data_IF_440644673840
#
_entry.id   IF_440644673840
#
_cell.length_a   1.000
_cell.length_b   1.000
_cell.length_c   1.000
_cell.angle_alpha   90.00
_cell.angle_beta   90.00
_cell.angle_gamma   90.00
#
_symmetry.space_group_name_H-M   'P 1'
#
loop_
_entity.id
_entity.type
_entity.pdbx_description
1 polymer ?
#
# COMPACT_ATOMS: atom_id res chain seq x y z
N UNK A 1 7.89 -17.08 -74.58
CA UNK A 1 8.91 -17.99 -74.35
C UNK A 1 8.47 -19.39 -73.80
N UNK A 2 8.11 -20.00 -74.26
CA UNK A 2 7.67 -21.55 -74.05
C UNK A 2 7.15 -22.11 -72.73
N UNK A 3 5.85 -22.21 -72.86
CA UNK A 3 5.64 -23.87 -73.52
C UNK A 3 5.74 -24.82 -72.28
N UNK A 4 5.45 -25.71 -71.98
CA UNK A 4 3.48 -26.12 -71.81
C UNK A 4 3.90 -27.69 -71.05
N UNK A 5 2.53 -28.60 -71.26
CA UNK A 5 2.23 -29.46 -70.62
C UNK A 5 2.45 -31.09 -70.46
N UNK A 6 1.84 -31.57 -70.11
CA UNK A 6 0.41 -31.98 -70.05
C UNK A 6 0.21 -33.44 -69.00
N UNK A 7 -1.21 -33.11 -68.65
CA UNK A 7 -1.86 -34.78 -68.48
C UNK A 7 -1.76 -35.81 -68.07
N UNK A 8 -2.60 -37.09 -67.21
CA UNK A 8 -3.86 -37.40 -67.56
C UNK A 8 -4.38 -38.57 -66.30
N UNK A 9 -5.78 -38.86 -66.20
CA UNK A 9 -6.10 -39.75 -65.75
C UNK A 9 -6.65 -41.29 -66.52
N UNK A 10 -7.74 -41.83 -65.87
CA UNK A 10 -7.08 -42.87 -64.96
C UNK A 10 -8.06 -44.11 -65.41
N UNK A 11 -8.32 -45.03 -64.68
CA UNK A 11 -8.90 -46.59 -64.62
C UNK A 11 -9.36 -47.13 -63.31
N UNK A 12 -10.22 -47.50 -62.90
CA UNK A 12 -11.45 -48.41 -62.47
C UNK A 12 -10.87 -50.15 -62.47
N UNK A 13 -11.40 -50.75 -61.22
CA UNK A 13 -11.07 -52.01 -61.30
C UNK A 13 -11.79 -52.73 -59.74
N UNK A 14 -13.19 -52.59 -59.97
CA UNK A 14 -14.07 -53.40 -59.17
C UNK A 14 -13.53 -55.22 -58.97
N UNK A 15 -13.76 -55.73 -57.56
CA UNK A 15 -14.09 -57.16 -57.55
C UNK A 15 -14.50 -57.38 -56.41
N UNK A 16 -15.67 -57.64 -55.93
CA UNK A 16 -16.11 -59.11 -54.78
C UNK A 16 -15.85 -60.21 -55.37
N UNK A 17 -15.61 -60.63 -54.61
CA UNK A 17 -16.22 -62.39 -53.76
C UNK A 17 -15.48 -63.33 -53.47
N UNK A 18 -15.86 -63.83 -52.01
CA UNK A 18 -16.03 -64.90 -51.53
C UNK A 18 -16.38 -66.11 -52.03
N UNK A 19 -16.57 -67.13 -51.63
CA UNK A 19 -16.27 -67.89 -50.50
C UNK A 19 -15.93 -68.98 -50.68
N UNK A 20 -15.00 -69.83 -49.78
CA UNK A 20 -15.15 -71.24 -49.31
C UNK A 20 -15.12 -71.81 -48.27
N UNK A 21 -16.06 -72.37 -47.57
CA UNK A 21 -16.05 -73.08 -46.06
C UNK A 21 -15.26 -74.05 -45.76
N UNK A 22 -14.77 -73.84 -44.62
CA UNK A 22 -14.13 -75.45 -43.91
C UNK A 22 -14.57 -75.70 -42.13
N UNK A 23 -15.53 -76.73 -42.60
CA UNK A 23 -16.07 -77.01 -40.78
C UNK A 23 -15.27 -77.84 -40.76
N UNK A 24 -14.76 -77.37 -38.93
CA UNK A 24 -14.06 -78.54 -38.46
C UNK A 24 -14.80 -78.78 -36.99
N UNK A 25 -15.26 -79.59 -37.09
CA UNK A 25 -16.00 -80.05 -35.73
C UNK A 25 -15.30 -79.53 -34.27
N UNK A 26 -15.82 -79.09 -33.30
CA UNK A 26 -15.89 -78.71 -32.01
C UNK A 26 -14.85 -79.59 -31.27
N UNK A 27 -14.03 -79.18 -30.89
CA UNK A 27 -13.80 -80.27 -29.65
C UNK A 27 -13.79 -79.04 -28.09
N UNK A 28 -14.96 -79.43 -27.08
CA UNK A 28 -15.07 -78.65 -26.31
C UNK A 28 -13.79 -79.18 -25.16
N UNK A 29 -13.12 -77.39 -24.93
CA UNK A 29 -12.27 -77.57 -23.86
C UNK A 29 -12.84 -78.79 -22.26
N UNK A 30 -12.30 -79.17 -21.88
CA UNK A 30 -12.37 -79.21 -20.37
C UNK A 30 -12.64 -78.07 -19.19
N UNK A 31 -13.27 -77.96 -18.53
CA UNK A 31 -13.75 -76.62 -18.00
C UNK A 31 -12.56 -76.21 -17.47
N UNK A 32 -11.78 -75.44 -17.44
CA UNK A 32 -11.31 -75.30 -16.66
C UNK A 32 -11.22 -74.78 -15.18
N UNK A 33 -11.05 -75.33 -14.34
CA UNK A 33 -11.34 -75.48 -12.74
C UNK A 33 -10.51 -73.27 -12.50
N UNK A 34 -11.91 -72.28 -12.76
CA UNK A 34 -11.32 -71.25 -12.62
C UNK A 34 -10.60 -71.16 -10.91
N UNK A 35 -8.83 -70.67 -11.19
CA UNK A 35 -8.82 -70.24 -9.63
C UNK A 35 -9.38 -69.34 -9.11
N UNK A 36 -10.09 -69.08 -7.64
CA UNK A 36 -11.15 -67.90 -7.18
C UNK A 36 -10.55 -66.92 -7.92
N UNK A 37 -11.08 -65.95 -8.08
CA UNK A 37 -10.35 -64.96 -8.59
C UNK A 37 -10.19 -63.98 -6.96
N UNK A 38 -8.87 -64.13 -6.28
CA UNK A 38 -8.68 -63.30 -4.93
C UNK A 38 -8.99 -61.82 -5.37
N UNK A 39 -10.15 -61.54 -4.86
CA UNK A 39 -10.84 -60.10 -4.42
C UNK A 39 -9.72 -59.58 -3.04
N UNK A 40 -9.12 -59.05 -3.71
CA UNK A 40 -7.78 -58.65 -3.02
C UNK A 40 -8.87 -57.34 -1.92
N UNK A 41 -9.45 -57.82 -1.41
CA UNK A 41 -9.94 -56.58 -0.31
C UNK A 41 -8.89 -55.73 -0.22
N UNK A 42 -8.34 -54.41 -0.81
CA UNK A 42 -7.77 -53.49 -0.19
C UNK A 42 -8.04 -53.21 1.13
N UNK A 43 -7.71 -53.62 2.17
CA UNK A 43 -7.91 -53.11 3.61
C UNK A 43 -7.36 -51.24 3.02
N UNK A 44 -8.48 -50.70 3.45
CA UNK A 44 -8.22 -49.73 3.94
C UNK A 44 -7.79 -49.43 4.75
N UNK A 45 -6.14 -48.42 5.01
CA UNK A 45 -5.35 -49.03 6.07
C UNK A 45 -5.93 -48.25 7.38
N UNK A 46 -5.94 -48.82 8.44
CA UNK A 46 -6.73 -48.32 10.28
C UNK A 46 -6.14 -46.51 10.33
N UNK A 47 -5.25 -46.32 9.75
CA UNK A 47 -4.66 -44.67 9.88
C UNK A 47 -5.01 -44.04 8.66
N UNK A 48 -5.95 -44.38 7.40
CA UNK A 48 -5.56 -43.36 6.52
C UNK A 48 -7.32 -43.72 6.22
N UNK A 49 -8.30 -42.67 6.38
CA UNK A 49 -9.65 -43.14 5.47
C UNK A 49 -10.01 -42.30 4.57
N UNK A 50 -10.33 -42.66 3.59
CA UNK A 50 -10.58 -42.00 2.33
C UNK A 50 -11.83 -40.63 2.37
N UNK A 51 -11.52 -39.57 2.35
CA UNK A 51 -12.66 -38.87 2.99
C UNK A 51 -12.86 -37.78 1.49
N UNK A 52 -14.25 -37.85 0.69
CA UNK A 52 -14.09 -36.65 -0.39
C UNK A 52 -14.49 -35.14 0.06
N UNK A 53 -13.42 -34.53 0.15
CA UNK A 53 -13.46 -32.90 0.59
C UNK A 53 -14.23 -32.48 -0.61
N UNK A 54 -15.49 -31.84 -0.51
CA UNK A 54 -16.30 -30.86 -1.53
C UNK A 54 -15.27 -30.03 -2.40
N UNK A 55 -14.59 -30.09 -3.33
CA UNK A 55 -13.57 -28.62 -4.41
C UNK A 55 -14.13 -27.83 -4.54
N UNK A 56 -13.62 -26.08 -4.02
CA UNK A 56 -14.37 -25.33 -4.88
C UNK A 56 -15.02 -25.67 -6.31
N UNK A 57 -16.42 -25.22 -6.72
CA UNK A 57 -16.55 -25.04 -7.69
C UNK A 57 -16.27 -23.91 -8.58
N UNK A 58 -15.48 -23.48 -10.03
CA UNK A 58 -15.19 -22.36 -10.42
C UNK A 58 -16.60 -21.38 -10.65
N UNK A 59 -17.66 -21.63 -10.00
CA UNK A 59 -18.56 -20.49 -10.03
C UNK A 59 -18.16 -19.87 -7.97
N UNK A 60 -17.74 -20.83 -7.66
CA UNK A 60 -17.06 -20.11 -6.10
C UNK A 60 -15.67 -19.50 -6.33
N UNK A 61 -14.98 -19.84 -7.04
CA UNK A 61 -13.84 -19.49 -7.30
C UNK A 61 -14.33 -17.56 -8.39
N UNK A 62 -14.89 -17.77 -9.14
CA UNK A 62 -15.63 -16.28 -9.57
C UNK A 62 -15.79 -15.75 -8.49
N UNK A 63 -16.74 -16.14 -8.15
CA UNK A 63 -17.41 -15.51 -6.65
C UNK A 63 -16.44 -15.03 -5.75
N UNK A 64 -15.15 -15.70 -4.99
CA UNK A 64 -14.37 -15.15 -4.44
C UNK A 64 -13.74 -14.52 -4.82
N UNK A 65 -13.30 -13.91 -6.60
CA UNK A 65 -12.18 -13.22 -7.22
C UNK A 65 -13.40 -11.97 -7.13
N UNK A 66 -13.84 -12.13 -7.64
CA UNK A 66 -15.22 -10.97 -7.97
C UNK A 66 -14.95 -9.90 -6.56
N UNK A 67 -15.49 -10.51 -5.21
CA UNK A 67 -15.99 -10.49 -4.07
C UNK A 67 -14.29 -9.58 -3.84
N UNK A 68 -13.20 -10.74 -3.52
CA UNK A 68 -11.69 -9.83 -3.31
C UNK A 68 -11.71 -8.82 -4.42
N UNK A 69 -12.10 -8.64 -5.59
CA UNK A 69 -11.72 -7.06 -6.30
C UNK A 69 -12.64 -6.39 -5.68
N UNK A 70 -13.90 -6.50 -5.66
CA UNK A 70 -14.87 -5.37 -5.08
C UNK A 70 -14.39 -4.85 -4.05
N UNK A 71 -14.02 -5.78 -2.58
CA UNK A 71 -13.12 -5.43 -1.51
C UNK A 71 -12.03 -4.44 -1.51
N UNK A 72 -11.20 -5.12 -2.92
CA UNK A 72 -9.71 -4.37 -3.31
C UNK A 72 -10.19 -3.11 -3.61
N UNK A 73 -11.32 -2.95 -4.61
CA UNK A 73 -11.23 -1.24 -4.91
C UNK A 73 -12.27 -0.62 -4.32
N UNK A 74 -13.11 -0.99 -3.02
CA UNK A 74 -13.93 -0.11 -2.01
C UNK A 74 -12.93 0.00 -1.19
N UNK A 75 -12.19 -1.10 -0.21
CA UNK A 75 -11.06 -0.40 0.64
C UNK A 75 -10.12 0.34 0.14
N UNK A 76 -9.47 -0.10 -1.37
CA UNK A 76 -8.31 0.53 -1.38
C UNK A 76 -8.79 2.41 -1.37
N UNK A 77 -9.87 2.47 -2.64
CA UNK A 77 -10.43 4.09 -2.35
C UNK A 77 -10.59 4.51 -0.87
N UNK A 78 -10.96 4.10 -0.14
CA UNK A 78 -11.23 4.72 1.26
C UNK A 78 -10.00 4.54 1.81
N UNK A 79 -8.74 3.78 1.83
CA UNK A 79 -7.58 3.69 2.43
C UNK A 79 -6.54 4.84 2.33
N UNK A 80 -6.53 5.07 1.24
CA UNK A 80 -5.81 6.60 0.67
C UNK A 80 -6.38 7.54 1.12
N UNK A 81 -7.77 7.88 1.64
CA UNK A 81 -8.41 9.36 2.05
C UNK A 81 -8.47 8.88 3.38
N UNK A 82 -8.59 8.03 3.99
CA UNK A 82 -8.07 7.69 5.44
C UNK A 82 -7.09 7.77 5.86
N UNK A 83 -5.72 7.81 5.22
CA UNK A 83 -4.66 7.67 5.56
C UNK A 83 -4.30 9.27 5.39
N UNK A 84 -4.66 9.79 4.19
CA UNK A 84 -4.57 11.38 3.88
C UNK A 84 -5.50 12.32 4.41
N UNK A 85 -6.00 12.12 6.24
CA UNK A 85 -6.31 12.50 6.63
C UNK A 85 -6.85 14.65 6.96
N UNK A 86 -7.11 15.57 6.13
CA UNK A 86 -7.17 16.58 6.98
C UNK A 86 -8.60 16.85 7.39
N UNK A 87 -8.38 17.44 8.97
CA UNK A 87 -8.96 17.44 10.52
C UNK A 87 -8.77 18.30 11.34
N UNK A 88 -8.56 19.68 10.62
CA UNK A 88 -8.03 20.76 11.67
C UNK A 88 -8.48 21.23 12.93
N UNK A 89 -8.10 21.59 13.98
CA UNK A 89 -8.36 22.38 14.91
C UNK A 89 -8.42 23.66 14.90
N UNK A 90 -9.69 23.89 15.16
CA UNK A 90 -10.42 25.43 15.05
C UNK A 90 -9.87 26.57 16.33
N UNK A 91 -9.43 27.37 15.63
CA UNK A 91 -9.05 28.53 16.48
C UNK A 91 -7.64 28.24 16.70
N UNK A 92 -7.29 27.09 16.04
CA UNK A 92 -5.14 26.84 16.57
C UNK A 92 -4.54 28.17 15.92
N UNK A 93 -3.86 29.14 16.72
CA UNK A 93 -3.11 29.98 16.61
C UNK A 93 -1.78 29.51 16.40
N UNK A 94 -1.30 28.17 16.35
CA UNK A 94 0.01 27.53 16.10
C UNK A 94 -0.10 26.62 14.77
N UNK A 95 1.18 26.72 14.22
CA UNK A 95 1.28 25.57 12.78
C UNK A 95 2.30 24.77 13.17
N UNK A 96 2.65 24.02 12.96
CA UNK A 96 3.97 22.98 12.83
C UNK A 96 3.85 22.51 11.18
N UNK A 97 4.72 22.64 10.50
CA UNK A 97 5.14 21.63 9.01
C UNK A 97 6.08 20.74 9.43
N UNK A 98 5.88 19.21 8.96
CA UNK A 98 7.10 18.62 8.94
C UNK A 98 8.26 19.21 7.83
N UNK A 99 9.57 19.42 7.71
CA UNK A 99 10.48 19.75 7.11
C UNK A 99 11.25 19.04 6.03
N UNK A 100 11.09 17.19 6.30
CA UNK A 100 11.66 16.50 5.48
C UNK A 100 10.42 16.29 4.18
N UNK A 101 9.33 17.17 4.36
CA UNK A 101 8.26 17.17 3.03
C UNK A 101 8.98 18.45 2.02
N UNK A 102 8.27 17.88 0.38
CA UNK A 102 8.85 18.97 -0.14
C UNK A 102 8.38 20.36 -0.94
N UNK A 103 8.80 21.38 -1.21
CA UNK A 103 8.76 22.22 -1.20
C UNK A 103 7.15 23.18 -1.42
N UNK A 104 6.23 22.40 -1.99
CA UNK A 104 4.97 22.16 -2.68
C UNK A 104 4.40 22.23 -1.09
N UNK A 105 4.40 21.40 -0.30
CA UNK A 105 3.94 21.42 1.14
C UNK A 105 4.70 22.29 1.59
N UNK A 106 5.81 23.31 2.01
CA UNK A 106 6.05 24.50 2.39
C UNK A 106 5.18 25.80 1.63
N UNK A 107 5.02 25.76 0.27
CA UNK A 107 3.84 26.43 -0.33
C UNK A 107 2.60 26.48 0.72
N UNK A 108 2.32 25.43 0.48
CA UNK A 108 0.88 25.05 0.68
C UNK A 108 0.65 25.88 2.56
N UNK A 109 1.78 25.42 3.26
CA UNK A 109 1.89 25.84 4.41
C UNK A 109 1.40 27.22 4.63
N UNK A 110 2.19 28.07 3.80
CA UNK A 110 1.99 29.22 3.68
C UNK A 110 0.53 29.86 3.03
N UNK A 111 0.17 29.49 2.58
CA UNK A 111 -1.71 29.75 2.04
C UNK A 111 -2.41 29.29 3.19
N UNK A 112 -2.09 28.11 4.27
CA UNK A 112 -3.06 27.76 5.01
C UNK A 112 -2.89 28.80 6.28
N UNK A 113 -1.73 28.97 6.48
CA UNK A 113 -1.16 30.15 7.30
C UNK A 113 -1.80 31.70 6.87
N UNK A 114 -1.99 32.05 6.09
CA UNK A 114 -2.83 33.49 5.39
C UNK A 114 -4.23 32.95 6.01
N UNK A 115 -5.08 31.93 5.37
CA UNK A 115 -6.43 31.66 5.62
C UNK A 115 -6.53 31.60 6.93
N UNK A 116 -5.51 30.65 8.10
CA UNK A 116 -6.03 30.26 8.80
C UNK A 116 -5.40 31.66 10.19
N UNK A 117 -4.88 32.54 9.37
CA UNK A 117 -4.29 33.75 10.40
C UNK A 117 -3.13 32.81 11.33
N UNK A 118 -2.46 32.09 11.16
CA UNK A 118 -1.09 31.32 12.35
C UNK A 118 -0.02 32.48 12.62
N UNK A 119 -0.38 32.71 13.44
CA UNK A 119 0.10 33.39 14.61
C UNK A 119 1.92 33.09 14.56
N UNK A 120 1.85 31.28 14.50
CA UNK A 120 3.22 31.13 14.31
C UNK A 120 3.50 29.87 13.75
N UNK A 121 4.52 29.48 12.99
CA UNK A 121 4.88 28.18 12.30
C UNK A 121 5.95 27.81 12.87
N UNK A 122 6.19 26.19 13.01
CA UNK A 122 6.88 25.69 13.29
C UNK A 122 7.41 24.90 12.64
N UNK A 123 8.83 24.61 12.03
CA UNK A 123 9.40 24.05 11.21
C UNK A 123 10.34 22.90 11.75
N UNK A 124 9.77 21.82 11.94
CA UNK A 124 10.27 20.51 12.18
C UNK A 124 10.91 19.86 11.28
N UNK A 125 12.05 19.20 11.81
CA UNK A 125 12.96 18.81 10.72
C UNK A 125 13.95 17.76 11.44
N UNK A 126 14.95 16.83 10.96
CA UNK A 126 16.14 16.01 11.25
C UNK A 126 17.17 16.72 10.58
N UNK A 127 17.91 16.83 11.45
CA UNK A 127 19.09 16.74 10.21
C UNK A 127 19.35 15.71 9.20
N UNK A 128 19.91 16.78 8.22
CA UNK A 128 19.54 16.53 6.55
C UNK A 128 20.72 15.03 6.28
N UNK A 129 19.90 14.19 5.85
CA UNK A 129 20.92 12.82 5.23
C UNK A 129 21.15 13.38 4.36
N UNK A 130 20.97 13.95 3.17
CA UNK A 130 22.18 14.37 2.36
C UNK A 130 21.85 15.76 1.95
N UNK A 131 23.29 16.39 1.21
CA UNK A 131 23.45 17.57 0.79
C UNK A 131 23.92 18.48 2.31
N UNK A 132 24.26 18.26 3.01
CA UNK A 132 24.90 18.82 4.36
C UNK A 132 26.19 18.82 4.27
N UNK A 133 27.22 18.21 2.77
CA UNK A 133 28.24 19.16 2.71
C UNK A 133 27.79 20.77 1.65
N UNK A 134 26.39 20.60 1.49
CA UNK A 134 27.12 21.69 -0.02
C UNK A 134 25.55 22.57 0.39
N UNK A 135 24.82 22.39 1.28
CA UNK A 135 23.88 23.21 2.21
C UNK A 135 24.36 24.14 3.08
N UNK A 136 23.92 25.58 3.44
CA UNK A 136 24.50 26.19 4.65
C UNK A 136 24.27 26.07 6.18
N UNK A 137 22.85 24.94 5.65
CA UNK A 137 21.86 24.39 6.92
C UNK A 137 22.53 23.10 6.94
N UNK A 138 21.87 22.50 8.09
CA UNK A 138 22.06 21.25 8.76
C UNK A 138 21.09 20.34 9.07
N UNK A 139 19.77 21.08 9.12
CA UNK A 139 18.68 20.37 9.38
C UNK A 139 17.41 20.83 8.18
N UNK A 140 16.87 19.57 8.12
CA UNK A 140 15.31 19.94 7.59
C UNK A 140 14.25 21.44 7.82
N UNK A 141 14.69 20.99 9.31
CA UNK A 141 13.69 22.39 10.15
C UNK A 141 14.65 23.88 9.45
N UNK A 142 16.16 24.01 9.65
CA UNK A 142 16.17 25.16 9.13
C UNK A 142 15.80 25.45 7.69
N UNK A 143 15.95 24.75 6.66
CA UNK A 143 15.90 24.82 5.59
C UNK A 143 14.22 24.78 5.41
N UNK A 144 13.32 24.75 6.10
CA UNK A 144 12.19 24.54 5.73
C UNK A 144 11.57 26.16 5.93
N UNK A 145 12.36 26.57 7.27
CA UNK A 145 12.00 28.01 7.49
C UNK A 145 12.68 28.89 6.67
N UNK A 146 13.50 28.94 6.01
CA UNK A 146 14.32 29.55 5.15
C UNK A 146 13.39 29.11 4.23
N UNK A 147 12.96 28.44 3.40
CA UNK A 147 12.19 28.43 2.16
C UNK A 147 10.31 28.53 2.43
N UNK A 148 10.19 28.68 3.90
CA UNK A 148 8.71 29.46 4.01
C UNK A 148 9.02 31.33 4.19
N UNK A 149 10.59 31.87 4.82
CA UNK A 149 10.79 33.03 4.63
C UNK A 149 10.87 33.62 3.35
N UNK A 150 11.45 32.98 2.13
CA UNK A 150 11.17 32.80 0.50
C UNK A 150 10.30 33.11 0.09
N UNK A 151 9.19 32.39 0.52
CA UNK A 151 7.88 32.50 0.20
C UNK A 151 7.41 33.27 0.65
N UNK A 152 7.48 34.13 1.36
CA UNK A 152 6.97 35.25 2.01
C UNK A 152 6.22 35.29 3.43
N UNK A 153 6.26 34.16 4.07
CA UNK A 153 5.98 34.21 5.56
C UNK A 153 7.04 35.35 6.42
N UNK A 154 6.71 36.51 7.10
CA UNK A 154 7.73 36.89 7.95
C UNK A 154 8.24 35.75 9.02
N UNK A 155 9.66 36.19 8.60
CA UNK A 155 10.98 35.45 9.42
C UNK A 155 10.83 35.26 11.12
N UNK A 156 9.54 36.79 11.45
CA UNK A 156 9.57 36.63 13.12
C UNK A 156 8.67 35.65 13.43
N UNK A 157 7.58 35.14 12.41
CA UNK A 157 6.19 34.33 12.52
C UNK A 157 7.39 32.68 12.58
N UNK A 158 8.23 33.03 12.33
CA UNK A 158 8.83 30.88 11.59
C UNK A 158 10.17 30.79 12.99
N UNK A 159 10.00 29.56 13.48
CA UNK A 159 11.08 28.95 13.90
C UNK A 159 11.16 27.45 13.77
N UNK A 160 12.14 27.50 13.68
CA UNK A 160 12.71 26.40 13.20
C UNK A 160 12.84 25.15 14.29
N UNK A 161 12.36 23.76 14.72
CA UNK A 161 12.25 23.21 15.71
C UNK A 161 12.40 21.93 15.11
N UNK A 162 14.28 21.58 15.30
CA UNK A 162 15.13 20.36 14.80
C UNK A 162 14.82 19.28 15.88
N UNK A 163 14.66 18.12 15.81
CA UNK A 163 14.77 16.72 16.32
C UNK A 163 16.03 16.06 16.35
N UNK A 164 16.70 15.44 17.36
CA UNK A 164 17.98 14.93 17.75
C UNK A 164 18.16 13.62 16.74
N UNK A 165 19.59 13.90 16.20
CA UNK A 165 19.47 12.34 14.83
C UNK A 165 18.84 11.09 15.70
N UNK A 166 18.32 10.64 14.84
CA UNK A 166 17.59 9.06 15.48
C UNK A 166 17.77 7.90 14.09
N UNK A 167 17.99 6.90 14.20
CA UNK A 167 17.78 5.61 13.22
C UNK A 167 16.68 5.03 13.03
N UNK A 168 15.53 5.42 13.83
CA UNK A 168 14.40 4.84 14.22
C UNK A 168 13.51 6.14 14.53
N UNK A 169 12.16 5.83 14.50
CA UNK A 169 10.81 6.96 14.67
C UNK A 169 11.55 8.49 14.61
N UNK A 170 11.58 8.67 13.19
CA UNK A 170 12.24 10.38 12.73
C UNK A 170 11.00 10.97 13.03
N UNK A 171 9.82 10.30 12.86
CA UNK A 171 8.54 11.29 13.24
C UNK A 171 8.37 12.03 14.73
N UNK A 172 8.69 11.05 15.44
CA UNK A 172 8.63 10.98 17.11
C UNK A 172 9.87 11.85 17.44
N UNK A 173 11.12 11.79 17.11
CA UNK A 173 12.35 12.87 17.39
C UNK A 173 11.57 14.13 16.48
N UNK A 174 10.86 14.33 15.65
CA UNK A 174 10.63 15.64 15.35
C UNK A 174 9.83 16.20 15.99
N UNK A 175 9.10 15.30 16.13
CA UNK A 175 7.71 16.09 17.84
C UNK A 175 8.86 16.61 19.05
N UNK A 176 9.75 15.35 19.40
CA UNK A 176 9.76 15.81 20.48
C UNK A 176 11.02 16.96 20.24
N UNK A 177 11.41 17.55 19.17
CA UNK A 177 12.01 18.94 19.23
C UNK A 177 11.24 19.56 18.95
N UNK A 178 9.85 19.66 18.14
CA UNK A 178 8.76 20.39 18.55
C UNK A 178 8.09 20.45 20.22
N UNK A 179 8.25 19.43 20.70
CA UNK A 179 7.87 19.64 22.08
C UNK A 179 8.54 20.68 22.99
N UNK A 180 10.38 20.69 22.49
CA UNK A 180 11.25 21.20 23.30
C UNK A 180 10.72 22.86 23.61
N UNK A 181 10.68 23.00 21.98
CA UNK A 181 10.55 24.36 21.59
C UNK A 181 9.29 25.07 22.39
N UNK A 182 8.17 24.19 22.31
CA UNK A 182 6.88 25.10 22.56
C UNK A 182 7.16 24.56 24.20
N UNK A 183 7.11 23.94 25.02
CA UNK A 183 7.67 24.05 26.13
C UNK A 183 8.38 25.08 26.63
N UNK A 184 9.12 25.70 25.80
CA UNK A 184 10.43 26.81 26.22
C UNK A 184 9.39 28.02 25.75
N UNK A 185 8.73 28.10 24.51
CA UNK A 185 7.85 29.50 24.57
C UNK A 185 6.15 29.66 26.00
N UNK A 186 6.44 28.55 27.13
CA UNK A 186 5.22 29.02 28.09
C UNK A 186 3.94 29.19 27.29
N UNK A 187 3.43 28.83 26.51
CA UNK A 187 2.34 28.85 25.48
C UNK A 187 0.75 28.31 26.65
N UNK A 188 0.24 29.31 27.16
CA UNK A 188 -1.11 29.31 28.03
C UNK A 188 -2.04 27.93 27.18
N UNK A 189 -2.33 27.47 28.45
CA UNK A 189 -3.08 26.25 28.41
C UNK A 189 -4.40 26.22 27.51
N UNK A 190 -5.29 27.55 27.21
CA UNK A 190 -6.33 27.75 26.80
C UNK A 190 -5.72 27.43 25.38
N UNK A 191 -4.40 27.81 25.15
CA UNK A 191 -4.06 28.20 23.55
C UNK A 191 -3.55 26.89 23.06
N UNK A 192 -3.48 25.97 23.52
CA UNK A 192 -2.25 24.88 23.29
C UNK A 192 -3.58 24.07 22.33
N UNK A 193 -3.64 24.82 21.06
CA UNK A 193 -4.29 24.18 19.74
C UNK A 193 -3.20 24.14 18.15
N UNK A 194 -2.73 23.32 17.84
CA UNK A 194 -1.83 23.23 16.79
C UNK A 194 -2.06 22.42 15.65
N UNK A 195 -2.42 23.01 14.55
CA UNK A 195 -2.69 22.52 13.47
C UNK A 195 -0.65 21.65 12.28
N UNK A 196 -1.04 20.71 12.17
CA UNK A 196 0.39 20.08 11.60
C UNK A 196 -0.07 20.28 10.23
N UNK A 197 1.06 20.21 9.32
CA UNK A 197 0.77 20.15 7.81
C UNK A 197 1.99 19.26 7.45
N UNK A 198 1.45 18.26 6.45
CA UNK A 198 2.27 16.87 6.33
C UNK A 198 1.52 16.43 4.78
N UNK A 199 2.53 15.33 4.25
CA UNK A 199 1.57 15.43 2.86
C UNK A 199 1.06 14.51 2.67
N UNK A 200 0.63 14.09 2.13
CA UNK A 200 -0.72 13.00 1.69
C UNK A 200 -0.89 11.69 2.18
N UNK A 201 -0.42 10.27 2.40
CA UNK A 201 -0.42 9.30 3.25
C UNK A 201 -0.04 8.79 4.60
N UNK A 202 1.28 9.88 4.95
CA UNK A 202 1.72 10.11 6.20
C UNK A 202 0.83 10.75 7.35
N UNK A 203 0.04 11.64 6.83
CA UNK A 203 -0.79 12.72 7.90
C UNK A 203 -1.57 11.85 9.08
N UNK A 204 -1.77 10.88 8.47
CA UNK A 204 -2.88 10.14 10.07
C UNK A 204 -1.91 9.59 10.99
N UNK A 205 -0.29 8.88 10.87
CA UNK A 205 0.40 8.53 11.44
C UNK A 205 1.34 9.28 12.03
N UNK A 206 1.58 10.88 11.61
CA UNK A 206 1.99 12.07 11.62
C UNK A 206 1.29 12.55 12.92
N UNK A 207 -0.11 12.77 12.74
CA UNK A 207 -0.61 13.31 13.36
C UNK A 207 -1.08 12.53 14.76
N UNK A 208 -1.08 11.75 14.82
CA UNK A 208 -1.28 9.98 15.77
C UNK A 208 0.30 10.29 16.57
N UNK A 209 1.20 10.89 16.57
CA UNK A 209 3.06 10.75 17.00
C UNK A 209 2.89 11.89 17.57
N UNK A 210 2.19 13.07 16.60
CA UNK A 210 2.54 14.66 17.26
C UNK A 210 1.75 14.28 18.91
N UNK A 211 0.26 13.81 18.58
CA UNK A 211 -0.37 14.22 19.36
C UNK A 211 0.14 13.09 20.64
N UNK A 212 0.93 12.30 20.67
CA UNK A 212 1.29 11.24 21.55
C UNK A 212 2.39 12.30 22.35
N UNK A 213 3.31 12.56 21.45
CA UNK A 213 4.57 13.34 22.28
C UNK A 213 4.19 14.74 22.66
N UNK A 214 3.19 15.52 22.25
CA UNK A 214 3.06 17.01 22.62
C UNK A 214 1.95 16.46 24.41
N UNK A 215 1.15 15.17 23.76
CA UNK A 215 0.40 14.63 25.04
C UNK A 215 -1.44 15.38 25.01
N UNK A 216 -2.02 15.24 26.27
CA UNK A 216 -3.43 15.48 26.09
C UNK A 216 -3.37 17.15 26.96
N UNK A 217 -2.64 17.73 26.89
CA UNK A 217 -2.75 19.04 27.10
C UNK A 217 -2.69 20.17 26.18
N UNK A 218 -2.55 19.15 24.63
CA UNK A 218 -2.62 20.08 23.28
C UNK A 218 -3.63 19.06 22.90
N UNK A 219 -4.16 19.79 21.52
CA UNK A 219 -5.05 19.46 20.25
C UNK A 219 -4.08 19.60 18.81
N UNK A 220 -4.28 18.65 18.85
CA UNK A 220 -3.44 18.17 17.61
C UNK A 220 -4.42 18.24 16.06
N UNK A 221 -4.31 18.93 15.67
CA UNK A 221 -5.23 19.12 14.08
C UNK A 221 -4.45 18.89 13.25
N UNK A 222 -4.26 18.61 12.12
CA UNK A 222 -3.34 18.73 10.32
C UNK A 222 -4.53 18.92 9.30
N UNK A 223 -3.81 18.76 8.40
CA UNK A 223 -3.51 19.51 7.52
C UNK A 223 -3.17 17.94 6.11
N UNK A 224 -4.01 17.79 5.66
CA UNK A 224 -2.58 16.88 4.60
C UNK A 224 -2.56 17.62 3.27
N UNK A 225 -1.54 17.54 2.59
CA UNK A 225 -1.25 18.33 1.45
C UNK A 225 -1.04 17.23 0.29
N UNK A 226 -1.78 17.38 -0.68
CA UNK A 226 -1.27 16.08 -1.80
C UNK A 226 0.00 16.11 -1.69
N UNK A 227 0.47 14.58 -2.42
CA UNK A 227 1.70 14.43 -2.57
C UNK A 227 1.60 14.94 -4.52
N UNK A 228 2.39 15.52 -4.70
CA UNK A 228 2.88 15.38 -6.82
C UNK A 228 3.07 14.63 -7.23
N UNK A 229 3.75 13.47 -6.66
CA UNK A 229 4.41 12.31 -7.29
C UNK A 229 3.34 11.17 -7.66
N UNK A 230 2.04 11.42 -7.01
CA UNK A 230 1.03 10.95 -7.94
C UNK A 230 -0.40 11.23 -7.87
N UNK A 231 -1.62 11.29 -8.61
CA UNK A 231 -2.74 11.27 -8.52
C UNK A 231 -3.54 10.62 -7.23
N UNK A 232 -3.79 11.42 -6.26
CA UNK A 232 -4.59 10.95 -5.37
C UNK A 232 -6.29 9.91 -6.31
N UNK A 233 -6.62 10.39 -6.59
CA UNK A 233 -7.54 9.31 -7.25
C UNK A 233 -7.19 8.08 -7.96
N UNK A 234 -5.78 8.07 -8.39
CA UNK A 234 -5.51 7.25 -9.55
C UNK A 234 -4.48 6.39 -8.55
N UNK A 235 -4.13 6.72 -6.67
CA UNK A 235 -2.57 5.72 -6.42
C UNK A 235 -2.59 4.79 -6.63
N UNK A 236 -3.76 3.65 -6.90
CA UNK A 236 -2.95 2.28 -7.08
C UNK A 236 -2.64 2.19 -8.56
N UNK A 237 -2.70 2.84 -9.01
CA UNK A 237 -1.84 2.86 -10.76
C UNK A 237 -0.56 3.15 -10.91
N UNK A 238 0.19 3.67 -9.61
CA UNK A 238 1.22 4.71 -9.86
C UNK A 238 1.86 4.15 -8.70
N UNK A 239 3.54 4.09 -9.05
CA UNK A 239 4.13 3.51 -7.81
C UNK A 239 4.32 4.23 -6.61
N UNK A 240 4.52 5.69 -6.54
CA UNK A 240 4.20 6.75 -5.10
C UNK A 240 3.33 6.59 -4.45
N UNK A 241 1.97 6.05 -5.08
CA UNK A 241 1.04 6.07 -4.21
C UNK A 241 0.74 4.71 -3.72
N UNK A 242 1.09 3.65 -4.55
CA UNK A 242 0.98 2.16 -3.77
C UNK A 242 2.13 2.18 -3.03
N UNK A 243 3.35 2.49 -2.85
CA UNK A 243 4.27 2.76 -1.81
C UNK A 243 4.05 3.29 -0.64
N UNK A 244 3.33 4.61 -0.64
CA UNK A 244 2.97 5.35 0.05
C UNK A 244 1.34 4.84 0.89
N UNK A 245 0.48 4.18 0.29
CA UNK A 245 -0.61 3.57 1.04
C UNK A 245 0.24 2.49 2.10
N UNK A 246 1.01 1.59 1.27
CA UNK A 246 1.33 0.19 2.02
C UNK A 246 2.63 0.59 3.09
N UNK A 247 3.24 1.48 2.93
CA UNK A 247 4.15 1.83 3.98
C UNK A 247 3.57 2.46 5.07
N UNK A 248 2.33 3.22 5.03
CA UNK A 248 1.61 3.58 6.08
C UNK A 248 0.49 2.84 6.50
N UNK A 249 0.24 2.45 5.87
CA UNK A 249 -0.81 1.13 6.62
C UNK A 249 -0.41 0.13 7.41
N UNK A 250 1.20 -0.32 6.70
CA UNK A 250 2.10 -1.46 7.29
C UNK A 250 2.29 -0.46 8.88
N UNK A 251 3.08 1.14 8.85
CA UNK A 251 3.94 1.47 10.02
C UNK A 251 2.28 1.75 10.94
N UNK A 252 0.98 2.06 10.42
CA UNK A 252 0.09 1.98 11.25
C UNK A 252 0.14 0.58 12.10
N UNK A 253 -0.15 -0.48 11.35
CA UNK A 253 -0.24 -2.00 12.19
C UNK A 253 0.69 -2.68 12.66
N UNK A 254 1.72 -1.99 12.66
CA UNK A 254 3.18 -2.34 13.33
C UNK A 254 2.73 -1.70 14.89
N UNK A 255 2.74 -0.42 14.84
CA UNK A 255 2.13 0.56 16.46
C UNK A 255 1.48 -0.26 16.53
N UNK A 256 -0.16 -0.37 15.99
CA UNK A 256 -0.80 -0.75 16.37
C UNK A 256 -0.83 -2.13 17.66
N UNK A 257 0.19 -3.50 17.17
CA UNK A 257 0.55 -4.53 17.44
C UNK A 257 1.91 -4.20 18.16
N UNK A 258 2.05 -2.85 18.90
CA UNK A 258 3.58 -2.75 19.62
C UNK A 258 4.70 -3.28 18.86
N UNK A 259 4.92 -3.20 17.29
CA UNK A 259 6.07 -3.92 17.15
C UNK A 259 7.41 -2.86 16.92
N UNK A 260 6.60 -1.46 16.67
CA UNK A 260 7.62 -0.46 16.84
C UNK A 260 6.93 0.73 17.52
N UNK A 261 7.62 1.71 18.10
CA UNK A 261 7.90 2.68 18.89
C UNK A 261 8.93 3.97 18.84
#
# INVERSE_FOLDING_TARGET
MNEDLPASAPAAGSGSLTPVSASATASTPPPAIGKPAVVSKKRDGFWFRRRSVPLPTWRLWLCALGTAAAVTLGVGSQLHSWLAVTDPVSGAKYMAIEGWAPDEVARRTQEIADDTHAVRIFCTGMPLEKGHYLAAWKTDADVTAITLAKLGVDPQRICPAAGGAVKVDRTRAMAMGLKAVLDGEGIPAADRKINLVSQGTHTRRSRDIFQEVLGPEWQVGIYSVPSSDYEPALWYRQSAGVKGVISESAAIFFRAVGLVH
#
